data_IF_001091497799
#
_entry.id   IF_001091497799
#
_cell.length_a   1.000
_cell.length_b   1.000
_cell.length_c   1.000
_cell.angle_alpha   90.00
_cell.angle_beta   90.00
_cell.angle_gamma   90.00
#
_symmetry.space_group_name_H-M   'P 1'
#
loop_
_entity.id
_entity.type
_entity.pdbx_description
1 polymer ?
#
# COMPACT_ATOMS: atom_id res chain seq x y z
N UNK A 1 39.75 -16.08 16.69
CA UNK A 1 38.70 -15.24 16.37
C UNK A 1 37.95 -14.93 17.72
N UNK A 2 37.84 -13.99 17.81
CA UNK A 2 37.18 -13.69 19.51
C UNK A 2 35.33 -13.48 18.70
N UNK A 3 34.72 -13.46 19.21
CA UNK A 3 33.20 -13.55 18.87
C UNK A 3 33.04 -11.78 19.15
N UNK A 4 32.72 -11.24 18.02
CA UNK A 4 32.81 -10.16 18.33
C UNK A 4 31.07 -9.88 18.87
N UNK A 5 31.07 -9.02 20.13
CA UNK A 5 30.23 -9.11 21.33
C UNK A 5 29.00 -7.91 20.03
N UNK A 6 27.83 -8.66 19.99
CA UNK A 6 26.95 -8.27 18.71
C UNK A 6 26.46 -6.50 20.08
N UNK A 7 26.77 -5.53 19.35
CA UNK A 7 26.59 -4.65 20.05
C UNK A 7 25.04 -4.22 20.51
N UNK A 8 24.51 -4.15 21.76
CA UNK A 8 23.26 -4.24 22.12
C UNK A 8 22.25 -2.97 21.34
N UNK A 9 21.46 -3.28 20.62
CA UNK A 9 20.51 -2.05 19.56
C UNK A 9 19.78 -1.60 21.14
N UNK A 10 20.01 -0.19 21.12
CA UNK A 10 19.20 0.83 21.84
C UNK A 10 17.71 1.26 21.19
N UNK A 11 17.74 0.91 20.20
CA UNK A 11 16.13 0.48 19.47
C UNK A 11 15.51 -0.76 19.38
N UNK A 12 13.87 -0.68 19.47
CA UNK A 12 13.28 -2.32 19.76
C UNK A 12 12.64 -2.21 18.13
N UNK A 13 12.42 -3.24 17.81
CA UNK A 13 11.64 -3.46 16.80
C UNK A 13 10.28 -2.89 16.69
N UNK A 14 9.70 -2.37 17.82
CA UNK A 14 8.55 -1.53 18.10
C UNK A 14 8.53 0.02 17.18
N UNK A 15 10.17 0.44 17.21
CA UNK A 15 10.24 1.36 16.70
C UNK A 15 10.76 1.31 15.14
N UNK A 16 11.20 0.01 15.14
CA UNK A 16 11.34 -0.16 13.81
C UNK A 16 9.94 0.12 12.83
N UNK A 17 8.92 -0.61 13.60
CA UNK A 17 7.85 -0.58 12.61
C UNK A 17 7.00 1.12 12.40
N UNK A 18 6.56 1.16 13.34
CA UNK A 18 6.44 2.68 13.66
C UNK A 18 6.82 3.52 12.73
N UNK A 19 8.42 3.74 12.80
CA UNK A 19 9.12 4.73 12.12
C UNK A 19 8.98 4.55 10.35
N UNK A 20 9.12 3.37 10.19
CA UNK A 20 8.88 2.73 9.32
C UNK A 20 7.02 3.58 8.31
N UNK A 21 6.76 2.69 8.84
CA UNK A 21 4.76 3.81 8.59
C UNK A 21 4.80 5.17 8.90
N UNK A 22 4.89 6.01 9.46
CA UNK A 22 5.26 7.46 9.94
C UNK A 22 6.37 7.92 8.64
N UNK A 23 6.90 7.34 8.56
CA UNK A 23 7.69 7.50 7.19
C UNK A 23 6.85 7.62 6.07
N UNK A 24 6.82 6.45 6.00
CA UNK A 24 6.05 6.28 4.59
C UNK A 24 4.50 7.37 4.58
N UNK A 25 3.55 7.56 5.26
CA UNK A 25 2.83 8.22 5.78
C UNK A 25 2.76 9.86 5.26
N UNK A 26 4.03 10.33 6.26
CA UNK A 26 4.55 11.49 5.95
C UNK A 26 5.26 11.79 4.88
N UNK A 27 5.84 10.89 3.90
CA UNK A 27 6.10 11.14 2.48
C UNK A 27 4.90 11.38 1.33
N UNK A 28 4.05 10.10 1.32
CA UNK A 28 2.45 10.66 1.02
C UNK A 28 2.22 12.00 1.30
N UNK A 29 1.93 12.32 2.32
CA UNK A 29 1.32 13.43 2.68
C UNK A 29 2.18 14.76 1.98
N UNK A 30 3.46 14.73 2.09
CA UNK A 30 4.03 15.94 1.31
C UNK A 30 3.94 15.64 0.05
N UNK A 31 3.55 14.97 -0.59
CA UNK A 31 3.45 14.58 -1.69
C UNK A 31 2.12 15.12 -2.46
N UNK A 32 1.43 15.31 -1.65
CA UNK A 32 0.12 15.68 -1.66
C UNK A 32 -0.48 16.79 -1.40
N UNK A 33 0.55 17.46 0.09
CA UNK A 33 0.40 18.96 -0.45
C UNK A 33 1.42 20.02 -1.16
N UNK A 34 2.55 19.32 -1.55
CA UNK A 34 3.06 19.72 -3.01
C UNK A 34 2.67 19.39 -4.28
N UNK A 35 1.43 19.15 -4.44
CA UNK A 35 0.47 19.24 -5.31
C UNK A 35 -0.27 20.39 -5.73
N UNK A 36 -0.32 21.03 -7.04
CA UNK A 36 -0.88 22.15 -7.34
C UNK A 36 -2.49 22.07 -7.21
N UNK A 37 -3.01 20.84 -7.29
CA UNK A 37 -4.35 20.14 -7.25
C UNK A 37 -5.02 19.64 -6.22
N UNK A 38 -3.66 19.47 -5.15
CA UNK A 38 -4.43 18.82 -3.55
C UNK A 38 -4.22 17.20 -4.06
N UNK A 39 -4.55 16.59 -3.30
CA UNK A 39 -5.32 15.41 -2.80
C UNK A 39 -5.71 14.83 -4.67
N UNK A 40 -4.84 14.45 -5.40
CA UNK A 40 -5.50 13.39 -6.50
C UNK A 40 -4.63 11.87 -6.77
N UNK A 41 -5.46 11.36 -7.28
CA UNK A 41 -4.94 10.05 -7.77
C UNK A 41 -3.75 9.77 -8.16
N UNK A 42 -3.58 10.88 -8.71
CA UNK A 42 -1.70 11.19 -9.53
C UNK A 42 -0.26 11.36 -8.05
N UNK A 43 -0.84 12.31 -7.32
CA UNK A 43 -0.03 12.57 -6.37
C UNK A 43 0.17 11.51 -5.52
N UNK A 44 -0.69 10.71 -5.11
CA UNK A 44 -0.49 9.65 -4.86
C UNK A 44 0.25 8.47 -4.97
N UNK A 45 -0.57 8.22 -6.69
CA UNK A 45 0.53 7.36 -7.36
C UNK A 45 2.59 7.50 -7.37
N UNK A 46 2.35 8.82 -7.06
CA UNK A 46 3.99 9.23 -7.24
C UNK A 46 4.34 8.93 -6.28
N UNK A 47 3.61 9.05 -5.21
CA UNK A 47 4.61 9.07 -3.99
C UNK A 47 4.52 7.41 -3.83
N UNK A 48 4.24 6.66 -3.96
CA UNK A 48 3.59 5.09 -4.08
C UNK A 48 5.28 4.83 -5.03
N UNK A 49 5.07 5.15 -5.89
CA UNK A 49 6.46 5.33 -7.16
C UNK A 49 7.84 5.63 -6.27
N UNK A 50 7.63 6.72 -5.75
CA UNK A 50 8.72 7.47 -4.97
C UNK A 50 9.60 6.06 -3.97
N UNK A 51 8.63 5.90 -2.97
CA UNK A 51 8.57 4.68 -1.62
C UNK A 51 9.30 3.75 -2.74
N UNK A 52 8.43 2.83 -3.40
CA UNK A 52 8.79 1.46 -3.96
C UNK A 52 10.12 1.70 -4.59
N UNK A 53 10.87 2.55 -5.23
CA UNK A 53 11.88 2.79 -6.01
C UNK A 53 12.80 2.86 -5.31
N UNK A 54 12.66 2.94 -3.95
CA UNK A 54 13.76 3.49 -2.59
C UNK A 54 14.74 4.83 -3.45
N UNK A 55 13.79 5.93 -3.76
CA UNK A 55 14.53 6.71 -4.06
C UNK A 55 14.97 7.92 -3.66
N UNK A 56 14.54 7.49 -1.97
CA UNK A 56 14.82 8.36 -0.77
C UNK A 56 16.30 8.65 -0.87
N UNK A 57 17.59 9.81 -0.64
CA UNK A 57 18.50 9.65 -0.31
C UNK A 57 18.56 9.42 1.45
N UNK A 58 18.44 8.36 2.02
CA UNK A 58 18.93 7.98 3.14
C UNK A 58 20.22 8.16 3.58
N UNK A 59 21.20 8.15 3.35
CA UNK A 59 22.39 9.05 3.21
C UNK A 59 22.56 9.98 4.04
N UNK A 60 22.49 10.83 2.67
CA UNK A 60 22.38 12.16 3.11
C UNK A 60 21.63 12.46 4.01
N UNK A 61 20.17 11.96 4.27
CA UNK A 61 19.35 12.32 5.20
C UNK A 61 19.42 12.01 6.76
N UNK A 62 20.51 10.80 6.60
CA UNK A 62 21.26 10.40 7.98
C UNK A 62 22.44 11.24 8.43
N UNK A 63 23.17 11.69 7.27
CA UNK A 63 24.14 12.79 7.65
C UNK A 63 23.32 14.01 8.17
N UNK A 64 22.42 14.36 7.67
CA UNK A 64 21.53 15.58 8.22
C UNK A 64 21.37 15.11 9.64
N UNK A 65 20.41 14.28 9.84
CA UNK A 65 20.44 13.98 11.19
C UNK A 65 21.83 13.74 12.79
N UNK A 66 22.99 13.63 11.86
CA UNK A 66 24.23 13.56 12.70
C UNK A 66 24.82 14.82 12.85
N UNK A 67 24.09 16.11 12.11
CA UNK A 67 24.47 17.49 12.17
C UNK A 67 23.94 18.19 13.01
N UNK A 68 22.37 17.67 13.32
CA UNK A 68 21.18 17.78 13.98
C UNK A 68 21.82 17.98 15.54
N UNK A 69 20.81 18.70 16.32
CA UNK A 69 20.24 18.31 17.74
C UNK A 69 19.44 17.89 18.13
N UNK A 70 19.44 16.68 17.50
CA UNK A 70 17.95 15.90 17.36
C UNK A 70 18.67 14.99 18.79
N UNK A 71 18.38 15.16 19.86
CA UNK A 71 18.46 14.38 21.20
C UNK A 71 17.98 12.55 21.25
N UNK A 72 18.96 12.43 20.61
CA UNK A 72 18.61 10.32 20.32
C UNK A 72 19.82 9.58 20.75
N UNK A 73 19.78 8.25 21.26
CA UNK A 73 20.42 7.99 22.11
C UNK A 73 21.52 7.17 21.01
N UNK A 74 21.26 6.98 19.27
CA UNK A 74 22.24 6.43 18.15
C UNK A 74 21.45 7.12 17.10
N UNK A 75 23.00 7.64 16.68
CA UNK A 75 22.52 8.24 15.18
C UNK A 75 23.51 7.74 14.14
N UNK A 76 23.64 6.49 14.08
CA UNK A 76 24.56 5.82 13.42
C UNK A 76 24.49 4.13 13.22
N UNK A 77 24.57 3.43 11.77
CA UNK A 77 24.04 2.07 11.83
C UNK A 77 25.24 1.13 12.48
N UNK A 78 24.36 0.01 12.69
CA UNK A 78 25.03 -0.96 13.11
C UNK A 78 24.52 -2.16 12.63
N UNK A 79 26.40 -3.03 12.72
CA UNK A 79 26.56 -4.10 12.46
C UNK A 79 26.47 -4.12 10.53
N UNK A 80 24.58 -5.06 9.64
CA UNK A 80 24.59 -5.00 9.17
C UNK A 80 23.18 -4.01 8.59
N UNK A 81 22.86 -3.33 9.56
CA UNK A 81 22.11 -2.53 9.38
C UNK A 81 21.91 -1.62 8.40
N UNK A 82 20.84 -1.06 7.19
CA UNK A 82 21.39 0.22 6.77
C UNK A 82 20.40 1.36 6.93
N UNK A 83 21.24 2.46 6.33
CA UNK A 83 20.83 4.26 6.58
C UNK A 83 19.63 4.59 7.03
N UNK A 84 18.63 3.12 5.86
CA UNK A 84 16.99 3.56 5.92
C UNK A 84 16.60 2.94 7.20
N UNK A 85 17.03 1.84 7.46
CA UNK A 85 16.54 0.84 8.72
C UNK A 85 17.13 1.66 9.96
N UNK A 86 18.36 2.19 10.11
CA UNK A 86 18.58 3.30 10.89
C UNK A 86 17.92 4.33 11.19
N UNK A 87 17.39 5.43 10.12
CA UNK A 87 16.51 6.17 9.65
C UNK A 87 14.50 5.74 10.91
N UNK A 88 14.12 4.60 10.23
CA UNK A 88 13.08 4.25 10.63
C UNK A 88 12.59 4.44 12.24
N UNK A 89 14.25 3.32 12.65
CA UNK A 89 14.34 3.40 14.53
C UNK A 89 14.69 4.89 15.09
N UNK A 90 14.78 5.85 14.82
CA UNK A 90 14.74 7.13 14.73
C UNK A 90 13.82 7.91 14.82
N UNK A 91 13.05 7.41 13.57
CA UNK A 91 11.74 8.16 14.06
C UNK A 91 10.65 7.39 14.81
N UNK A 92 10.81 6.48 14.89
CA UNK A 92 10.05 5.35 15.73
C UNK A 92 10.12 5.64 17.12
N UNK A 93 11.25 5.86 17.80
CA UNK A 93 12.22 6.26 19.07
C UNK A 93 11.38 7.59 18.99
N UNK A 94 11.58 8.64 18.27
CA UNK A 94 11.63 10.26 18.78
C UNK A 94 9.98 10.23 18.72
N UNK A 95 9.15 9.47 17.92
CA UNK A 95 7.85 9.53 18.16
C UNK A 95 6.96 9.10 19.33
N UNK A 96 7.42 8.17 19.75
CA UNK A 96 7.41 8.01 21.54
C UNK A 96 7.99 8.24 21.88
N UNK A 97 9.40 9.35 22.01
CA UNK A 97 9.79 10.05 23.41
C UNK A 97 9.34 11.46 23.38
N UNK A 98 9.16 12.01 22.23
CA UNK A 98 9.36 13.45 21.99
C UNK A 98 8.32 13.63 20.96
N UNK A 99 7.28 14.84 21.25
CA UNK A 99 6.43 14.89 20.24
C UNK A 99 7.49 16.23 19.34
N UNK A 100 8.12 17.48 20.24
CA UNK A 100 8.91 18.33 19.66
C UNK A 100 9.79 17.74 18.78
N UNK A 101 10.73 17.02 19.32
CA UNK A 101 11.70 15.91 18.63
C UNK A 101 11.04 15.76 16.92
N UNK A 102 10.01 14.86 17.35
CA UNK A 102 9.42 14.49 15.96
C UNK A 102 9.54 15.23 14.94
N UNK A 103 8.86 16.62 15.32
CA UNK A 103 8.13 17.72 14.61
C UNK A 103 9.70 17.91 13.60
N UNK A 104 11.00 17.99 14.45
CA UNK A 104 12.37 18.82 13.84
C UNK A 104 12.73 17.58 13.23
N UNK A 105 12.62 16.79 13.28
CA UNK A 105 13.48 15.51 12.89
C UNK A 105 12.47 15.39 11.27
N UNK A 106 11.31 15.47 11.11
CA UNK A 106 10.27 15.21 10.19
C UNK A 106 10.76 16.24 8.88
N UNK A 107 10.89 17.62 10.05
CA UNK A 107 10.88 19.05 9.10
C UNK A 107 12.55 18.19 8.32
N UNK A 108 13.85 17.80 8.71
CA UNK A 108 14.50 17.48 8.44
C UNK A 108 14.67 16.92 7.28
N UNK A 109 14.09 15.56 7.40
CA UNK A 109 13.65 14.27 6.47
C UNK A 109 12.84 14.98 5.64
N UNK A 110 11.94 16.43 5.67
CA UNK A 110 10.85 16.78 4.42
C UNK A 110 11.71 17.68 3.27
N UNK A 111 13.25 18.07 3.76
CA UNK A 111 13.78 18.95 2.64
C UNK A 111 14.57 17.97 1.58
N UNK A 112 14.63 16.63 1.93
CA UNK A 112 14.52 15.88 0.83
C UNK A 112 13.83 15.19 -0.23
N UNK A 113 12.61 15.66 0.32
CA UNK A 113 11.31 15.40 -1.01
C UNK A 113 11.70 16.07 -1.92
N UNK A 114 11.49 16.07 -3.52
CA UNK A 114 11.39 16.34 -4.65
C UNK A 114 9.57 17.22 -4.56
N UNK A 115 9.86 18.57 -4.09
CA UNK A 115 9.45 19.63 -4.33
C UNK A 115 8.85 19.68 -6.02
N UNK A 116 7.41 19.78 -6.52
CA UNK A 116 7.05 19.78 -7.47
C UNK A 116 7.20 21.02 -8.14
N UNK A 117 8.07 21.94 -8.45
CA UNK A 117 8.19 22.92 -8.77
C UNK A 117 9.45 23.03 -9.97
N UNK A 118 8.72 22.42 -11.06
CA UNK A 118 9.41 22.76 -12.66
C UNK A 118 8.41 23.35 -13.55
N UNK A 119 7.85 24.86 -13.75
CA UNK A 119 7.61 25.12 -14.56
C UNK A 119 8.91 25.57 -15.19
N UNK A 120 9.48 24.34 -16.37
CA UNK A 120 9.75 25.43 -17.41
C UNK A 120 9.84 24.05 -18.67
N UNK A 121 9.10 24.71 -19.44
CA UNK A 121 9.42 23.87 -21.08
C UNK A 121 9.84 23.19 -21.80
N UNK A 122 8.14 22.58 -22.12
CA UNK A 122 8.13 21.42 -23.29
C UNK A 122 9.09 21.98 -24.28
N UNK A 123 9.93 20.60 -24.76
CA UNK A 123 9.90 20.16 -25.60
C UNK A 123 10.20 18.47 -26.03
N UNK A 124 9.63 18.03 -27.28
CA UNK A 124 8.88 16.50 -27.18
C UNK A 124 10.60 15.67 -27.83
N UNK A 125 10.89 14.34 -27.02
CA UNK A 125 11.93 13.83 -28.17
C UNK A 125 11.02 12.04 -27.12
N UNK A 126 10.07 11.83 -27.70
CA UNK A 126 10.24 10.73 -29.08
C UNK A 126 11.00 9.32 -28.90
N UNK A 127 10.52 8.68 -28.10
CA UNK A 127 11.11 7.09 -28.88
C UNK A 127 10.55 5.77 -28.71
N UNK A 128 10.32 4.73 -28.18
CA UNK A 128 8.68 4.34 -29.17
C UNK A 128 8.01 3.42 -28.29
N UNK A 129 7.28 3.13 -28.41
CA UNK A 129 5.94 1.91 -28.38
C UNK A 129 6.31 0.68 -29.28
N UNK A 130 6.80 -0.27 -28.59
CA UNK A 130 6.70 -1.84 -29.11
C UNK A 130 5.97 -2.53 -28.81
N UNK A 131 4.51 -2.41 -29.14
CA UNK A 131 3.59 -3.73 -29.72
C UNK A 131 4.01 -4.32 -30.87
N UNK A 132 4.28 -5.74 -30.25
CA UNK A 132 4.17 -7.21 -31.10
C UNK A 132 2.93 -7.76 -30.54
N UNK A 133 1.74 -7.90 -31.64
CA UNK A 133 0.64 -9.15 -31.86
C UNK A 133 1.49 -10.01 -32.61
N UNK A 134 1.06 -11.13 -32.38
CA UNK A 134 0.53 -12.17 -33.21
C UNK A 134 0.49 -13.72 -32.85
N UNK A 135 -0.38 -14.77 -33.34
CA UNK A 135 -1.40 -15.28 -32.53
C UNK A 135 -1.29 -16.21 -32.91
N UNK A 136 -2.38 -16.98 -32.49
CA UNK A 136 -3.18 -18.02 -32.69
C UNK A 136 -3.34 -19.68 -32.01
N UNK A 137 -3.92 -20.40 -31.43
CA UNK A 137 -4.93 -21.16 -31.62
C UNK A 137 -4.88 -22.37 -30.27
N UNK A 138 -5.86 -22.21 -29.13
CA UNK A 138 -7.27 -23.33 -29.14
C UNK A 138 -6.79 -24.31 -28.73
N UNK A 139 -7.76 -24.58 -28.07
CA UNK A 139 -8.33 -25.87 -27.47
C UNK A 139 -9.10 -25.44 -25.93
N UNK A 140 -10.39 -26.70 -26.02
CA UNK A 140 -11.70 -25.80 -25.49
C UNK A 140 -12.04 -25.80 -23.79
N UNK A 141 -12.87 -25.19 -23.14
CA UNK A 141 -13.71 -25.10 -22.40
C UNK A 141 -13.51 -25.96 -21.05
N UNK A 142 -14.50 -25.65 -20.17
CA UNK A 142 -14.78 -24.61 -19.38
C UNK A 142 -14.61 -24.22 -17.90
N UNK A 143 -14.18 -23.45 -17.26
CA UNK A 143 -14.91 -22.72 -16.01
C UNK A 143 -14.87 -21.57 -16.30
N UNK A 144 -15.78 -21.01 -15.61
CA UNK A 144 -16.58 -19.55 -15.90
C UNK A 144 -15.61 -18.49 -15.51
N UNK A 145 -14.51 -17.55 -15.94
CA UNK A 145 -14.03 -17.00 -15.91
C UNK A 145 -14.30 -15.63 -16.22
N UNK A 146 -15.11 -14.69 -15.58
CA UNK A 146 -15.42 -13.73 -15.48
C UNK A 146 -14.04 -12.48 -16.29
N UNK A 147 -14.95 -12.12 -17.20
CA UNK A 147 -13.94 -11.10 -17.90
C UNK A 147 -13.40 -9.92 -17.07
N UNK A 148 -12.27 -8.92 -17.28
CA UNK A 148 -11.79 -7.63 -16.37
C UNK A 148 -13.34 -6.68 -16.44
N UNK A 149 -14.09 -6.65 -15.01
CA UNK A 149 -15.08 -5.78 -15.33
C UNK A 149 -14.53 -4.02 -15.40
N UNK A 150 -15.08 -3.53 -16.05
CA UNK A 150 -15.24 -1.90 -16.30
C UNK A 150 -14.26 -1.52 -14.75
N UNK A 151 -13.63 -0.12 -14.68
CA UNK A 151 -13.49 0.42 -13.51
C UNK A 151 -14.40 1.09 -12.42
N UNK A 152 -16.04 1.14 -13.53
CA UNK A 152 -17.24 1.67 -12.94
C UNK A 152 -17.71 1.07 -12.11
N UNK A 153 -17.22 -0.21 -11.89
CA UNK A 153 -18.49 -1.23 -11.59
C UNK A 153 -17.95 -1.63 -10.34
N UNK A 154 -16.61 -0.96 -9.71
CA UNK A 154 -15.82 -1.65 -8.47
C UNK A 154 -16.55 -0.72 -7.01
N UNK A 155 -17.44 0.64 -7.35
CA UNK A 155 -17.62 1.56 -6.85
C UNK A 155 -19.08 1.45 -6.35
N UNK A 156 -20.07 0.12 -7.19
CA UNK A 156 -21.19 -0.49 -6.18
C UNK A 156 -21.14 -1.71 -5.60
N UNK A 157 -20.04 -2.42 -5.77
CA UNK A 157 -19.97 -3.49 -5.78
C UNK A 157 -19.99 -3.87 -3.96
N UNK A 158 -19.99 -2.54 -2.98
CA UNK A 158 -20.43 -2.96 -1.68
C UNK A 158 -21.61 -2.87 -1.55
N UNK A 159 -22.85 -2.56 -2.23
CA UNK A 159 -24.43 -2.51 -2.11
C UNK A 159 -24.54 -3.82 -2.38
N UNK A 160 -23.99 -4.96 -2.95
CA UNK A 160 -23.88 -6.17 -2.94
C UNK A 160 -23.87 -7.09 -1.97
N UNK A 161 -23.13 -6.53 -1.09
CA UNK A 161 -22.67 -7.66 0.49
C UNK A 161 -23.56 -6.82 1.16
N UNK A 162 -24.17 -5.63 1.00
CA UNK A 162 -25.40 -5.22 1.99
C UNK A 162 -26.43 -5.93 1.49
N UNK A 163 -27.10 -6.65 0.78
CA UNK A 163 -28.40 -7.06 -0.08
C UNK A 163 -28.00 -8.35 0.49
N UNK A 164 -27.37 -9.71 0.26
CA UNK A 164 -26.92 -10.73 0.56
C UNK A 164 -27.38 -10.57 2.16
N UNK A 165 -26.56 -9.89 2.61
CA UNK A 165 -26.56 -9.69 4.28
C UNK A 165 -27.94 -9.63 4.56
N UNK A 166 -28.81 -9.13 3.89
CA UNK A 166 -29.75 -8.37 4.26
C UNK A 166 -30.89 -9.52 3.97
N UNK A 167 -30.91 -10.13 3.02
CA UNK A 167 -31.28 -11.16 2.26
C UNK A 167 -30.92 -12.26 3.38
N UNK A 168 -30.00 -12.99 3.35
CA UNK A 168 -29.62 -13.62 4.68
C UNK A 168 -30.99 -13.60 5.98
N UNK A 169 -30.42 -11.99 6.47
CA UNK A 169 -31.07 -12.50 7.53
C UNK A 169 -32.43 -12.56 7.52
N UNK A 170 -33.19 -12.07 6.62
CA UNK A 170 -35.03 -12.15 6.36
C UNK A 170 -34.96 -13.96 6.27
N UNK A 171 -35.03 -14.47 5.57
CA UNK A 171 -34.61 -16.14 5.95
C UNK A 171 -34.03 -16.78 7.13
N UNK A 172 -33.07 -16.31 8.20
CA UNK A 172 -32.57 -16.65 9.04
C UNK A 172 -31.29 -17.86 8.67
N UNK A 173 -31.01 -17.28 7.99
CA UNK A 173 -29.23 -17.85 7.35
C UNK A 173 -28.04 -16.92 7.62
N UNK A 174 -27.27 -17.97 7.20
CA UNK A 174 -26.00 -16.90 7.56
C UNK A 174 -25.07 -16.94 6.12
N UNK A 175 -24.38 -16.06 5.30
CA UNK A 175 -23.79 -16.39 4.42
C UNK A 175 -22.13 -17.47 5.14
N UNK A 176 -21.87 -18.59 4.48
CA UNK A 176 -20.57 -19.01 4.48
C UNK A 176 -19.30 -18.14 4.30
N UNK A 177 -18.31 -17.47 4.95
CA UNK A 177 -17.25 -17.04 3.92
C UNK A 177 -15.84 -17.39 4.59
N UNK A 178 -15.33 -17.65 3.68
CA UNK A 178 -13.72 -18.50 3.43
C UNK A 178 -12.53 -17.23 3.16
N UNK A 179 -11.36 -16.53 4.14
CA UNK A 179 -10.86 -16.30 3.52
C UNK A 179 -9.07 -16.56 3.08
N UNK A 180 -8.84 -16.11 2.58
CA UNK A 180 -7.40 -16.87 1.71
C UNK A 180 -6.66 -15.44 1.27
N UNK A 181 -5.26 -15.40 2.49
CA UNK A 181 -3.88 -14.81 1.91
C UNK A 181 -3.44 -15.07 0.43
N UNK A 182 -3.35 -14.69 -1.00
CA UNK A 182 -2.61 -15.04 -1.83
C UNK A 182 -0.89 -14.55 -1.48
N UNK A 183 -0.82 -13.53 -1.51
CA UNK A 183 0.16 -12.72 -1.40
C UNK A 183 0.33 -11.82 -0.19
N UNK A 184 1.34 -11.41 0.83
CA UNK A 184 1.47 -10.50 1.06
C UNK A 184 2.21 -9.26 0.77
N UNK A 185 2.77 -9.08 0.14
CA UNK A 185 3.38 -8.05 -1.23
C UNK A 185 3.40 -8.49 -3.12
N UNK A 186 2.63 -7.44 -3.52
CA UNK A 186 1.78 -6.59 -3.29
C UNK A 186 0.41 -7.66 -2.62
N UNK A 187 -0.53 -7.15 -2.13
CA UNK A 187 -1.13 -7.32 -1.08
C UNK A 187 -2.48 -7.89 -2.18
N UNK A 188 -2.83 -9.48 -1.57
CA UNK A 188 -3.88 -10.26 -2.16
C UNK A 188 -4.21 -10.96 -1.76
N UNK A 189 -5.51 -10.76 -1.77
CA UNK A 189 -6.66 -11.52 -1.03
C UNK A 189 -7.74 -12.34 -1.91
N UNK A 190 -7.89 -13.89 -1.62
CA UNK A 190 -8.96 -14.13 -1.99
C UNK A 190 -10.40 -14.46 -1.21
N UNK A 191 -11.71 -14.22 -1.38
CA UNK A 191 -12.62 -14.14 -0.23
C UNK A 191 -13.88 -15.52 -1.42
N UNK A 192 -13.75 -16.14 -0.77
CA UNK A 192 -15.20 -17.35 -1.12
C UNK A 192 -16.26 -17.02 -0.41
N UNK A 193 -17.71 -16.84 -0.97
CA UNK A 193 -18.77 -16.75 -0.43
C UNK A 193 -19.99 -18.11 -1.19
N UNK A 194 -20.19 -18.85 0.40
CA UNK A 194 -21.39 -19.77 -0.07
C UNK A 194 -22.81 -19.51 0.72
N UNK A 195 -24.03 -19.35 -0.08
CA UNK A 195 -25.18 -19.27 0.06
C UNK A 195 -25.98 -19.58 -0.59
N UNK A 196 -27.07 -20.54 -0.21
CA UNK A 196 -28.06 -21.18 -0.50
C UNK A 196 -27.72 -21.53 -1.90
N UNK A 197 -26.32 -23.10 -1.97
CA UNK A 197 -26.30 -23.88 -2.81
C UNK A 197 -25.51 -23.03 -3.92
N UNK A 198 -25.19 -21.86 -3.72
CA UNK A 198 -24.34 -20.73 -4.73
C UNK A 198 -23.05 -20.45 -4.20
N UNK A 199 -21.77 -20.69 -4.52
CA UNK A 199 -20.87 -20.18 -4.32
C UNK A 199 -20.11 -19.03 -5.22
N UNK A 200 -19.22 -17.76 -5.10
CA UNK A 200 -18.52 -17.44 -5.86
C UNK A 200 -17.34 -16.62 -4.84
N UNK A 201 -16.13 -16.55 -6.04
CA UNK A 201 -14.95 -15.71 -5.22
C UNK A 201 -14.90 -14.65 -5.85
N UNK A 202 -14.58 -13.72 -5.05
CA UNK A 202 -13.51 -12.38 -5.31
C UNK A 202 -12.56 -12.35 -4.88
N UNK A 203 -11.36 -11.43 -5.82
CA UNK A 203 -9.80 -11.41 -5.60
C UNK A 203 -9.76 -9.94 -5.67
N UNK A 204 -9.00 -9.10 -4.42
CA UNK A 204 -8.66 -8.03 -4.17
C UNK A 204 -7.87 -7.74 -3.35
N UNK A 205 -6.94 -6.30 -3.72
CA UNK A 205 -5.88 -6.20 -3.01
C UNK A 205 -6.38 -6.01 -1.34
N UNK A 206 -7.60 -5.63 -1.00
CA UNK A 206 -7.89 -6.12 0.17
C UNK A 206 -9.08 -7.13 0.50
N UNK A 207 -9.37 -7.96 1.87
CA UNK A 207 -10.38 -8.82 2.01
C UNK A 207 -11.87 -7.91 1.71
N UNK A 208 -11.96 -6.88 2.04
CA UNK A 208 -12.98 -6.20 1.94
C UNK A 208 -13.52 -5.86 0.26
N UNK A 209 -12.35 -5.17 -0.58
CA UNK A 209 -12.73 -5.56 -1.91
C UNK A 209 -12.96 -6.92 -2.59
N UNK A 210 -12.25 -8.07 -2.20
CA UNK A 210 -12.40 -8.95 -2.53
C UNK A 210 -13.67 -9.88 -1.95
N UNK A 211 -14.00 -9.04 -0.88
CA UNK A 211 -15.89 -10.14 -0.25
C UNK A 211 -16.94 -9.31 -1.06
N UNK A 212 -16.47 -8.05 -1.87
CA UNK A 212 -17.67 -6.98 -2.20
C UNK A 212 -17.78 -7.76 -3.88
N UNK A 213 -16.73 -8.31 -4.13
CA UNK A 213 -16.83 -8.95 -5.53
C UNK A 213 -16.98 -10.57 -5.33
N UNK A 214 -16.96 -10.54 -4.85
CA UNK A 214 -17.62 -12.28 -3.98
C UNK A 214 -18.92 -12.17 -3.85
N UNK A 215 -19.46 -11.62 -3.00
CA UNK A 215 -20.69 -10.83 -2.65
C UNK A 215 -21.60 -10.89 -4.14
N UNK A 216 -21.32 -9.98 -4.72
CA UNK A 216 -21.85 -9.78 -6.19
C UNK A 216 -21.71 -11.09 -6.93
N UNK A 217 -20.81 -11.65 -6.99
CA UNK A 217 -20.86 -12.68 -7.82
C UNK A 217 -21.88 -13.65 -7.73
N UNK A 218 -22.43 -13.96 -6.12
CA UNK A 218 -23.32 -14.48 -5.50
C UNK A 218 -24.70 -14.14 -6.01
N UNK A 219 -24.73 -13.01 -5.82
CA UNK A 219 -25.64 -12.16 -5.61
C UNK A 219 -26.60 -12.01 -7.08
N UNK A 220 -25.71 -11.95 -8.17
CA UNK A 220 -25.64 -12.13 -9.68
C UNK A 220 -26.37 -13.88 -10.09
N UNK A 221 -25.65 -14.79 -9.13
CA UNK A 221 -25.88 -15.96 -9.52
C UNK A 221 -27.61 -16.17 -8.99
N UNK A 222 -27.95 -15.53 -8.00
CA UNK A 222 -28.94 -15.82 -7.44
C UNK A 222 -30.14 -14.46 -7.93
N UNK A 223 -29.90 -14.15 -8.98
CA UNK A 223 -30.66 -12.94 -9.71
C UNK A 223 -31.10 -12.05 -8.74
N UNK A 224 -29.99 -11.60 -7.75
CA UNK A 224 -30.66 -10.33 -6.79
C UNK A 224 -29.47 -9.35 -7.20
N UNK A 225 -30.31 -7.91 -7.49
CA UNK A 225 -29.86 -6.48 -7.61
C UNK A 225 -30.21 -5.67 -6.55
N UNK A 226 -29.16 -4.91 -6.55
CA UNK A 226 -29.15 -3.74 -5.51
C UNK A 226 -30.20 -2.42 -6.09
N UNK A 227 -30.48 -2.06 -5.22
CA UNK A 227 -31.22 -0.93 -5.53
C UNK A 227 -30.55 0.45 -5.74
#
# INVERSE_FOLDING_TARGET
>A
MSPSFAQSDCYTETDYEIGKRLFDVNLVLKFVQSSPDGRTYESVAQADHFINSKAFNFDQALADIKDSDLDVPRREPIGDETDETCIYKIVGYVRLCSAKWFVRLMTILSLRIPSGSNHTSRSPTIYPESFSEEPAAHHISPVPTQQPSNPNDDQTAWKYTSLLWEEAQIRGDKPVVKEICLSNYPSLFRVTISYMGTQASGEGRSKRLARHIAAKGVCQTLGLQPC
#
